data_IF_652546715320
#
_entry.id   IF_652546715320
#
_cell.length_a   1.000
_cell.length_b   1.000
_cell.length_c   1.000
_cell.angle_alpha   90.00
_cell.angle_beta   90.00
_cell.angle_gamma   90.00
#
_symmetry.space_group_name_H-M   'P 1'
#
loop_
_entity.id
_entity.type
_entity.pdbx_description
1 polymer ?
#
# COMPACT_ATOMS: atom_id res chain seq x y z
N UNK A 1 -17.35 6.85 0.87
CA UNK A 1 -16.00 5.91 0.42
C UNK A 1 -15.58 5.28 1.68
N UNK A 2 -15.08 4.28 0.90
CA UNK A 2 -15.56 2.67 2.43
C UNK A 2 -14.17 3.37 3.08
N UNK A 3 -14.48 3.11 4.36
CA UNK A 3 -13.38 3.20 5.78
C UNK A 3 -12.20 2.26 5.61
N UNK A 4 -12.98 0.74 5.68
CA UNK A 4 -11.99 -0.10 5.52
C UNK A 4 -12.11 -0.88 3.77
N UNK A 5 -11.59 -0.60 3.07
CA UNK A 5 -11.41 -0.76 1.76
C UNK A 5 -10.84 -2.09 1.56
N UNK A 6 -11.06 -3.04 0.90
CA UNK A 6 -10.54 -4.19 0.36
C UNK A 6 -9.72 -3.40 -1.28
N UNK A 7 -8.49 -4.18 -0.20
CA UNK A 7 -7.17 -3.59 -0.78
C UNK A 7 -6.55 -4.74 -1.48
N UNK A 8 -5.81 -4.95 -2.96
CA UNK A 8 -5.26 -5.24 -3.52
C UNK A 8 -3.44 -5.04 -3.32
N UNK A 9 -2.84 -6.26 -2.77
CA UNK A 9 -1.37 -6.16 -2.40
C UNK A 9 -0.13 -7.13 -3.00
N UNK A 10 0.44 -6.49 -3.28
CA UNK A 10 2.06 -7.49 -3.79
C UNK A 10 3.04 -6.91 -3.51
N UNK A 11 4.25 -7.66 -3.06
CA UNK A 11 5.07 -7.38 -2.23
C UNK A 11 6.10 -8.80 -3.37
N UNK A 12 6.89 -8.14 -4.33
CA UNK A 12 7.46 -8.67 -5.67
C UNK A 12 8.85 -8.76 -4.90
N UNK A 13 9.42 -8.09 -3.96
CA UNK A 13 10.58 -8.44 -3.86
C UNK A 13 11.32 -9.26 -2.68
N UNK A 14 9.51 -10.12 -2.86
CA UNK A 14 9.99 -12.02 -2.11
C UNK A 14 10.99 -12.72 -3.60
N UNK A 15 10.70 -12.27 -4.37
CA UNK A 15 10.64 -13.15 -6.30
C UNK A 15 11.84 -12.61 -6.71
N UNK A 16 12.01 -11.37 -6.56
CA UNK A 16 13.19 -10.60 -7.47
C UNK A 16 13.63 -9.59 -6.54
N UNK A 17 14.78 -10.12 -6.03
CA UNK A 17 15.94 -9.80 -4.89
C UNK A 17 15.98 -7.99 -5.56
N UNK A 18 16.41 -7.72 -7.38
CA UNK A 18 16.82 -6.80 -7.94
C UNK A 18 15.73 -5.55 -7.45
N UNK A 19 14.57 -5.86 -7.21
CA UNK A 19 13.40 -4.85 -7.15
C UNK A 19 13.39 -3.77 -5.58
N UNK A 20 14.52 -4.22 -4.48
CA UNK A 20 14.65 -3.68 -3.74
C UNK A 20 16.03 -3.36 -2.81
N UNK A 21 17.02 -2.44 -2.40
CA UNK A 21 17.72 -2.77 -1.39
C UNK A 21 17.96 -4.17 -0.78
N UNK A 22 19.42 -4.21 -0.44
CA UNK A 22 19.81 -5.46 0.28
C UNK A 22 18.55 -5.51 1.33
N UNK A 23 18.21 -6.27 1.70
CA UNK A 23 17.31 -6.40 3.32
C UNK A 23 15.85 -5.64 3.76
N UNK A 24 15.93 -4.82 2.57
CA UNK A 24 14.60 -4.26 2.32
C UNK A 24 13.27 -4.86 1.72
N UNK A 25 12.97 -4.50 1.37
CA UNK A 25 11.79 -4.76 0.37
C UNK A 25 10.62 -3.54 0.10
N UNK A 26 9.91 -3.79 -1.39
CA UNK A 26 9.13 -3.10 -2.33
C UNK A 26 7.51 -3.58 -2.48
N UNK A 27 6.74 -3.31 -1.51
CA UNK A 27 5.20 -3.04 -1.93
C UNK A 27 4.61 -1.89 -2.80
N UNK A 28 3.35 -2.81 -2.98
CA UNK A 28 2.38 -1.88 -3.71
C UNK A 28 1.08 -1.95 -3.66
N UNK A 29 0.33 -1.21 -3.41
CA UNK A 29 -1.03 -1.58 -2.70
C UNK A 29 -2.46 -0.48 -3.64
N UNK A 30 -3.22 -0.89 -4.04
CA UNK A 30 -4.47 0.04 -4.67
C UNK A 30 -6.06 -0.74 -3.28
N UNK A 31 -6.52 0.33 -3.69
CA UNK A 31 -8.40 0.07 -3.55
C UNK A 31 -8.97 0.59 -4.86
N UNK A 32 -10.23 -0.12 -4.89
CA UNK A 32 -10.84 0.85 -5.73
C UNK A 32 -12.31 2.10 -5.37
N UNK A 33 -12.38 3.23 -5.92
CA UNK A 33 -13.09 3.92 -5.31
C UNK A 33 -13.44 4.38 -6.57
N UNK A 34 -15.43 5.25 -6.41
CA UNK A 34 -16.02 5.47 -7.08
C UNK A 34 -15.51 6.32 -8.42
N UNK A 35 -15.81 6.12 -9.40
CA UNK A 35 -15.58 7.13 -10.92
C UNK A 35 -15.20 8.70 -10.22
N UNK A 36 -14.14 9.53 -10.76
CA UNK A 36 -14.02 10.64 -10.65
C UNK A 36 -13.55 11.02 -9.20
N UNK A 37 -13.76 10.08 -8.39
CA UNK A 37 -13.39 10.56 -6.74
C UNK A 37 -12.00 10.96 -6.52
N UNK A 38 -11.48 12.09 -5.88
CA UNK A 38 -10.16 12.44 -6.08
C UNK A 38 -9.92 12.35 -4.67
N UNK A 39 -10.44 11.66 -3.44
CA UNK A 39 -10.02 11.35 -2.39
C UNK A 39 -9.01 10.67 -2.39
N UNK A 40 -7.83 10.46 -1.32
CA UNK A 40 -6.33 9.73 -0.98
C UNK A 40 -7.00 9.14 -0.34
N UNK A 41 -6.55 7.82 -0.29
CA UNK A 41 -6.83 6.68 0.65
C UNK A 41 -5.68 5.68 0.73
N UNK A 42 -4.99 6.48 0.60
CA UNK A 42 -3.37 6.16 1.34
C UNK A 42 -3.24 5.49 3.01
N UNK A 43 -3.67 6.89 4.02
CA UNK A 43 -3.91 5.77 5.59
C UNK A 43 -4.97 4.96 5.56
N UNK A 44 -6.27 4.61 5.08
CA UNK A 44 -6.97 4.02 4.76
C UNK A 44 -6.45 2.34 4.40
N UNK A 45 -5.67 2.20 3.28
CA UNK A 45 -4.93 1.46 2.61
C UNK A 45 -4.36 0.78 3.68
N UNK A 46 -2.59 1.72 4.40
CA UNK A 46 -1.71 1.30 5.44
C UNK A 46 -2.19 0.69 6.73
N UNK A 47 -3.93 1.22 7.17
CA UNK A 47 -4.52 1.23 7.93
C UNK A 47 -4.74 -0.46 7.59
N UNK A 48 -5.32 -1.17 6.79
CA UNK A 48 -6.02 -2.34 6.50
C UNK A 48 -4.69 -2.98 6.61
N UNK A 49 -3.57 -2.77 6.15
CA UNK A 49 -2.50 -3.98 6.09
C UNK A 49 -1.96 -4.08 7.43
N UNK A 50 -2.20 -2.73 7.97
CA UNK A 50 -1.74 -2.57 9.71
C UNK A 50 -2.69 -3.61 10.84
N UNK A 51 -3.85 -3.91 10.13
CA UNK A 51 -4.62 -4.30 11.09
C UNK A 51 -4.51 -5.98 10.78
N UNK A 52 -3.43 -6.65 9.58
CA UNK A 52 -3.35 -7.89 9.56
C UNK A 52 -1.93 -8.23 9.69
N UNK A 53 -0.66 -6.95 9.80
CA UNK A 53 0.62 -6.75 10.16
C UNK A 53 0.93 -5.79 11.27
N UNK A 54 0.45 -6.42 12.36
CA UNK A 54 0.69 -5.18 13.13
C UNK A 54 2.51 -5.13 13.03
N UNK A 55 2.68 -3.41 13.50
CA UNK A 55 3.91 -2.90 13.25
C UNK A 55 4.14 -2.52 11.80
N UNK A 56 3.36 -2.91 11.08
CA UNK A 56 3.70 -2.44 9.34
C UNK A 56 4.02 -1.33 9.03
N UNK A 57 3.17 -0.17 9.73
CA UNK A 57 3.53 1.44 9.84
C UNK A 57 4.81 1.56 10.08
N UNK A 58 5.12 1.12 11.29
CA UNK A 58 6.37 1.39 11.47
C UNK A 58 7.73 1.51 10.99
N UNK A 59 7.71 0.63 9.87
CA UNK A 59 8.30 -0.20 8.74
C UNK A 59 8.94 0.86 7.71
N UNK A 60 7.61 1.41 7.37
CA UNK A 60 7.69 2.53 6.09
C UNK A 60 8.79 3.26 6.40
N UNK A 61 9.76 3.24 5.33
CA UNK A 61 10.39 4.05 4.97
C UNK A 61 10.44 5.10 3.99
N UNK A 62 9.71 5.02 2.67
CA UNK A 62 9.06 5.59 2.11
C UNK A 62 8.05 5.45 1.33
N UNK A 63 7.12 6.12 0.73
CA UNK A 63 5.92 6.27 0.05
C UNK A 63 6.21 6.98 -1.03
N UNK A 64 5.13 6.14 -2.25
CA UNK A 64 4.94 7.29 -3.14
C UNK A 64 3.74 6.79 -3.59
N UNK A 65 2.78 7.46 -3.70
CA UNK A 65 1.47 7.75 -3.73
C UNK A 65 0.75 8.17 -5.41
N UNK A 66 -0.13 7.11 -6.43
CA UNK A 66 -0.37 7.68 -7.34
C UNK A 66 -1.95 8.34 -7.32
N UNK A 67 -2.55 8.78 -7.65
CA UNK A 67 -4.14 9.86 -7.70
C UNK A 67 -4.60 8.98 -8.67
N UNK A 68 -6.41 9.04 -8.48
CA UNK A 68 -6.90 8.25 -9.83
C UNK A 68 -7.24 9.55 -11.02
N UNK A 69 -6.21 10.16 -11.26
CA UNK A 69 -6.23 11.36 -12.39
C UNK A 69 -5.90 11.00 -13.54
#
# INVERSE_FOLDING_TARGET
IAERPFVLLAQPSLFDATRAPAGQHTAWAYCHVPNGSGVDMTERIEAQVERFAPGFRDTILARGTMGTA
#
